data_IF_856308042602
#
_entry.id   IF_856308042602
#
_cell.length_a   1.000
_cell.length_b   1.000
_cell.length_c   1.000
_cell.angle_alpha   90.00
_cell.angle_beta   90.00
_cell.angle_gamma   90.00
#
_symmetry.space_group_name_H-M   'P 1'
#
loop_
_entity.id
_entity.type
_entity.pdbx_description
1 polymer ?
#
# COMPACT_ATOMS: atom_id res chain seq x y z
N UNK A 1 19.64 6.45 24.94
CA UNK A 1 19.43 6.14 23.48
C UNK A 1 18.85 6.75 22.41
N UNK A 2 17.90 8.10 22.98
CA UNK A 2 17.31 9.14 22.30
C UNK A 2 17.65 10.16 21.65
N UNK A 3 18.71 10.54 21.29
CA UNK A 3 19.29 11.87 20.79
C UNK A 3 19.60 11.34 19.26
N UNK A 4 19.80 9.98 18.99
CA UNK A 4 20.06 9.34 17.37
C UNK A 4 18.69 9.63 17.02
N UNK A 5 17.27 9.44 17.27
CA UNK A 5 15.86 9.23 16.58
C UNK A 5 15.65 10.92 16.66
N UNK A 6 16.22 11.40 17.46
CA UNK A 6 15.97 13.48 17.41
C UNK A 6 16.69 13.72 16.38
N UNK A 7 17.94 13.20 16.05
CA UNK A 7 18.81 13.44 14.74
C UNK A 7 17.93 13.21 13.48
N UNK A 8 17.79 11.55 13.42
CA UNK A 8 16.32 11.45 12.22
C UNK A 8 15.56 12.15 11.99
N UNK A 9 14.90 12.88 13.31
CA UNK A 9 13.81 14.04 12.81
C UNK A 9 14.50 14.99 11.78
N UNK A 10 15.69 15.51 12.40
CA UNK A 10 15.79 16.74 11.86
C UNK A 10 16.65 16.77 10.63
N UNK A 11 16.91 15.55 10.15
CA UNK A 11 17.44 15.31 9.04
C UNK A 11 16.57 15.06 7.83
N UNK A 12 15.08 14.32 8.32
CA UNK A 12 13.70 13.96 7.57
C UNK A 12 12.93 15.69 7.38
N UNK A 13 13.21 16.72 8.36
CA UNK A 13 12.73 18.17 8.23
C UNK A 13 13.44 18.73 7.28
N UNK A 14 14.97 18.58 7.74
CA UNK A 14 15.76 19.23 6.54
C UNK A 14 15.90 18.93 5.20
N UNK A 15 15.97 17.73 5.03
CA UNK A 15 15.71 17.02 3.46
C UNK A 15 14.31 17.81 2.90
N UNK A 16 13.19 17.85 3.81
CA UNK A 16 12.02 18.09 3.14
C UNK A 16 12.05 19.59 2.72
N UNK A 17 12.44 20.20 3.63
CA UNK A 17 12.83 22.10 3.67
C UNK A 17 13.65 21.91 2.54
N UNK A 18 14.85 21.13 1.80
CA UNK A 18 15.44 21.52 0.72
C UNK A 18 14.89 21.19 -0.66
N UNK A 19 13.72 20.02 -0.35
CA UNK A 19 13.10 19.63 -1.49
C UNK A 19 12.08 20.71 -1.89
N UNK A 20 11.41 21.19 -0.72
CA UNK A 20 10.49 22.21 -1.23
C UNK A 20 10.54 23.04 -1.90
N UNK A 21 12.38 24.14 -1.14
CA UNK A 21 12.53 25.43 -1.98
C UNK A 21 13.56 25.36 -3.01
N UNK A 22 14.03 24.19 -3.28
CA UNK A 22 15.58 23.88 -4.05
C UNK A 22 15.16 22.84 -5.35
N UNK A 23 14.82 21.53 -4.95
CA UNK A 23 15.01 20.77 -5.79
C UNK A 23 13.27 20.36 -6.68
N UNK A 24 12.76 20.59 -5.72
CA UNK A 24 11.05 20.28 -6.26
C UNK A 24 10.87 18.41 -6.76
N UNK A 25 11.67 17.67 -5.87
CA UNK A 25 11.33 16.48 -6.74
C UNK A 25 10.46 15.12 -5.65
N UNK A 26 9.60 14.75 -6.05
CA UNK A 26 8.26 14.44 -5.06
C UNK A 26 8.99 12.94 -4.32
N UNK A 27 9.68 12.41 -5.06
CA UNK A 27 10.51 11.27 -4.30
C UNK A 27 11.04 11.12 -3.18
N UNK A 28 11.80 12.85 -3.04
CA UNK A 28 12.45 13.29 -2.20
C UNK A 28 11.51 14.09 -0.78
N UNK A 29 10.38 14.37 -1.38
CA UNK A 29 9.58 14.71 0.00
C UNK A 29 8.67 13.04 0.49
N UNK A 30 8.77 12.08 -0.33
CA UNK A 30 8.22 11.26 0.82
C UNK A 30 9.31 10.37 1.69
N UNK A 31 10.38 10.80 1.47
CA UNK A 31 11.63 9.96 1.69
C UNK A 31 12.12 10.89 3.14
N UNK A 32 11.81 12.20 3.05
CA UNK A 32 11.73 12.96 3.89
C UNK A 32 10.73 12.82 5.33
N UNK A 33 9.37 12.70 5.27
CA UNK A 33 8.26 12.17 5.34
C UNK A 33 7.97 11.23 6.29
N UNK A 34 8.68 10.02 5.43
CA UNK A 34 8.98 9.10 6.11
C UNK A 34 10.22 8.97 7.13
N UNK A 35 11.16 9.64 6.86
CA UNK A 35 12.21 9.56 7.58
C UNK A 35 11.81 10.39 9.37
N UNK A 36 10.95 11.26 8.78
CA UNK A 36 10.56 12.49 10.16
C UNK A 36 9.61 11.52 10.93
N UNK A 37 8.55 10.46 10.04
CA UNK A 37 7.49 9.47 11.07
C UNK A 37 8.42 8.51 11.71
N UNK A 38 9.35 8.19 10.71
CA UNK A 38 9.69 6.98 11.56
C UNK A 38 11.15 7.48 13.12
N UNK A 39 11.64 8.67 12.67
CA UNK A 39 12.08 8.98 14.04
C UNK A 39 11.24 9.72 15.00
N UNK A 40 9.93 10.21 15.01
CA UNK A 40 9.28 10.61 15.62
C UNK A 40 8.47 9.14 16.49
N UNK A 41 8.16 7.66 15.47
CA UNK A 41 8.06 6.86 16.09
C UNK A 41 9.00 6.28 16.97
N UNK A 42 9.75 5.77 16.78
CA UNK A 42 11.46 5.44 17.19
C UNK A 42 11.53 6.36 18.91
N UNK A 43 11.60 7.36 18.61
CA UNK A 43 11.72 8.16 19.73
C UNK A 43 11.13 8.19 21.08
N UNK A 44 9.26 7.93 20.11
CA UNK A 44 8.26 7.75 20.93
C UNK A 44 8.41 6.52 21.81
N UNK A 45 8.93 5.64 20.78
CA UNK A 45 8.95 4.08 21.90
C UNK A 45 9.91 4.15 22.72
N UNK A 46 11.35 4.60 22.74
CA UNK A 46 11.82 4.55 23.05
C UNK A 46 11.93 4.94 24.63
N UNK A 47 10.99 6.17 24.58
CA UNK A 47 10.36 7.14 26.14
C UNK A 47 9.34 5.93 26.84
N UNK A 48 8.57 5.06 26.13
CA UNK A 48 7.66 4.15 27.24
C UNK A 48 8.13 2.96 27.19
N UNK A 49 8.28 2.40 28.41
CA UNK A 49 8.46 1.17 28.72
C UNK A 49 7.91 0.33 28.63
N UNK A 50 6.17 0.19 28.22
CA UNK A 50 5.27 -0.70 28.27
C UNK A 50 4.59 -0.36 26.59
N UNK A 51 4.05 -1.70 26.23
CA UNK A 51 3.25 -1.65 25.26
C UNK A 51 1.70 -0.98 25.52
N UNK A 52 1.54 0.15 24.96
CA UNK A 52 0.87 1.37 25.39
C UNK A 52 0.03 1.71 23.81
N UNK A 53 -1.20 2.11 24.00
CA UNK A 53 -1.86 2.21 22.63
C UNK A 53 -1.41 3.84 22.16
N UNK A 54 -0.41 4.35 22.45
CA UNK A 54 0.14 5.11 21.60
C UNK A 54 1.30 4.79 20.76
N UNK A 55 1.78 3.41 20.81
CA UNK A 55 2.51 2.72 19.62
C UNK A 55 1.68 2.72 18.34
N UNK A 56 0.18 2.54 18.68
CA UNK A 56 -0.76 2.28 17.87
C UNK A 56 -0.88 3.64 17.08
N UNK A 57 -1.23 4.28 17.52
CA UNK A 57 -1.04 6.03 17.46
C UNK A 57 0.43 6.30 16.54
N UNK A 58 0.88 5.87 16.63
CA UNK A 58 2.53 6.36 15.83
C UNK A 58 2.18 5.42 14.47
N UNK A 59 1.65 4.21 14.59
CA UNK A 59 1.70 3.35 13.59
C UNK A 59 0.23 3.80 12.55
N UNK A 60 -0.87 4.33 12.94
CA UNK A 60 -1.37 4.70 12.53
C UNK A 60 -1.36 6.09 11.46
N UNK A 61 -0.29 7.23 12.87
CA UNK A 61 -0.03 8.54 11.97
C UNK A 61 0.83 7.83 11.08
N UNK A 62 1.83 6.83 10.77
CA UNK A 62 3.10 6.64 9.75
C UNK A 62 1.77 6.42 8.50
N UNK A 63 0.46 5.15 8.91
CA UNK A 63 -0.30 4.10 7.58
C UNK A 63 -1.08 5.51 7.42
N UNK A 64 -1.67 6.62 7.97
CA UNK A 64 -2.41 7.69 7.59
C UNK A 64 -1.21 8.73 6.40
N UNK A 65 0.10 8.81 6.69
CA UNK A 65 0.61 10.01 6.50
C UNK A 65 1.12 9.13 4.74
N UNK A 66 1.57 8.10 4.86
CA UNK A 66 1.79 7.20 3.42
C UNK A 66 0.25 7.11 2.76
N UNK A 67 -0.86 6.99 2.89
CA UNK A 67 -2.09 7.06 3.06
C UNK A 67 -2.50 9.03 2.22
N UNK A 68 -2.02 9.56 2.81
CA UNK A 68 -1.96 11.23 2.43
C UNK A 68 -1.20 11.27 1.04
N UNK A 69 0.37 10.97 1.36
CA UNK A 69 1.15 10.35 -0.26
C UNK A 69 0.28 10.05 -1.23
N UNK A 70 -0.22 9.27 -1.14
CA UNK A 70 -0.68 7.67 -1.83
C UNK A 70 -2.09 8.71 -2.36
N UNK A 71 -2.78 9.25 -1.21
CA UNK A 71 -3.63 10.16 -2.21
C UNK A 71 -3.58 11.33 -2.70
N UNK A 72 -2.44 12.07 -2.68
CA UNK A 72 -1.93 13.08 -3.22
C UNK A 72 -1.32 12.82 -4.75
N UNK A 73 -0.67 11.47 -4.61
CA UNK A 73 -0.59 10.69 -6.33
C UNK A 73 -2.00 10.40 -6.96
N UNK A 74 -2.84 9.90 -6.09
CA UNK A 74 -3.83 9.59 -7.01
C UNK A 74 -4.75 10.62 -7.30
N UNK A 75 -3.82 11.46 -7.86
CA UNK A 75 -4.70 12.70 -8.21
C UNK A 75 -4.19 12.50 -10.22
N UNK A 76 -5.01 12.90 -11.20
CA UNK A 76 -5.61 12.93 -12.34
C UNK A 76 -4.05 12.64 -13.41
N UNK A 77 -2.93 12.44 -12.89
CA UNK A 77 -1.77 11.85 -13.53
C UNK A 77 -0.97 10.96 -12.41
N UNK A 78 -1.31 9.87 -11.91
CA UNK A 78 -0.48 9.12 -11.34
C UNK A 78 -1.94 7.82 -11.46
N UNK A 79 -1.39 6.61 -11.88
CA UNK A 79 -2.02 4.52 -11.37
C UNK A 79 -0.93 4.48 -10.40
N UNK A 80 -1.86 3.51 -9.59
CA UNK A 80 -1.37 2.80 -8.84
C UNK A 80 -1.35 1.22 -9.34
N UNK A 81 -0.67 0.78 -9.56
CA UNK A 81 -0.05 -0.53 -9.99
C UNK A 81 0.59 -1.40 -8.89
N UNK A 82 -0.03 -2.93 -9.16
CA UNK A 82 0.33 -3.88 -8.28
C UNK A 82 1.43 -4.95 -9.13
N UNK A 83 2.49 -5.33 -8.76
CA UNK A 83 3.39 -6.38 -8.90
C UNK A 83 3.44 -7.46 -8.41
N UNK A 84 3.15 -8.96 -8.83
CA UNK A 84 3.23 -10.04 -8.47
C UNK A 84 4.58 -9.82 -7.26
N UNK A 85 4.55 -10.44 -6.16
CA UNK A 85 5.82 -11.19 -5.24
C UNK A 85 6.65 -11.89 -5.62
N UNK A 86 6.13 -12.70 -6.81
CA UNK A 86 7.35 -13.40 -7.46
C UNK A 86 8.09 -12.88 -8.07
N UNK A 87 7.79 -11.58 -9.14
CA UNK A 87 8.24 -10.76 -9.68
C UNK A 87 9.57 -9.81 -9.34
N UNK A 88 9.68 -9.61 -8.04
CA UNK A 88 10.20 -8.88 -7.12
C UNK A 88 10.00 -8.95 -5.85
N UNK A 89 10.25 -7.94 -4.58
CA UNK A 89 10.07 -7.93 -3.32
C UNK A 89 8.44 -7.22 -3.70
N UNK A 90 7.37 -7.73 -2.45
CA UNK A 90 6.11 -6.71 -2.82
C UNK A 90 5.57 -5.74 -2.79
N UNK A 91 5.29 -5.01 -3.67
CA UNK A 91 4.81 -3.84 -3.60
C UNK A 91 3.92 -3.06 -4.77
N UNK A 92 3.60 -1.93 -4.64
CA UNK A 92 3.13 -0.93 -5.38
C UNK A 92 3.70 -0.16 -5.61
N UNK A 93 3.67 -0.18 -7.54
CA UNK A 93 4.54 0.65 -8.11
C UNK A 93 3.68 1.84 -8.50
N UNK A 94 4.01 3.51 -8.24
CA UNK A 94 3.31 4.70 -8.70
C UNK A 94 3.45 5.07 -9.81
N UNK A 95 3.17 4.87 -10.78
CA UNK A 95 3.52 5.42 -12.24
C UNK A 95 2.38 6.79 -12.82
N UNK A 96 3.53 7.97 -13.52
CA UNK A 96 2.70 8.73 -14.01
C UNK A 96 1.87 8.75 -15.45
N UNK A 97 1.86 8.16 -16.14
CA UNK A 97 0.92 7.87 -17.16
C UNK A 97 1.06 6.32 -17.33
N UNK A 98 0.19 5.47 -17.80
CA UNK A 98 0.16 3.99 -18.32
C UNK A 98 -0.99 3.85 -19.21
N UNK A 99 -0.12 3.16 -20.76
CA UNK A 99 0.41 1.63 -20.85
C UNK A 99 2.12 1.41 -20.96
N UNK A 100 2.63 1.64 -19.99
CA UNK A 100 4.29 1.20 -20.29
C UNK A 100 4.26 -0.18 -20.17
N UNK A 101 5.05 -0.78 -21.41
CA UNK A 101 5.23 -2.37 -20.97
C UNK A 101 6.78 -1.77 -19.79
N UNK A 102 6.24 -2.56 -19.04
CA UNK A 102 7.00 -2.84 -17.65
C UNK A 102 7.56 -4.35 -17.66
N UNK A 103 9.13 -3.96 -18.16
CA UNK A 103 9.68 -5.29 -18.85
C UNK A 103 10.28 -6.22 -17.61
N UNK A 104 11.37 -4.96 -16.35
CA UNK A 104 11.49 -5.80 -15.60
C UNK A 104 11.36 -4.98 -14.11
N UNK A 105 11.01 -5.54 -13.07
CA UNK A 105 10.96 -4.07 -11.96
C UNK A 105 12.18 -4.67 -10.88
N UNK A 106 13.58 -3.47 -11.15
CA UNK A 106 14.02 -3.44 -10.24
C UNK A 106 14.30 -3.53 -8.69
N UNK A 107 14.69 -4.03 -7.55
CA UNK A 107 14.79 -4.16 -5.89
C UNK A 107 14.82 -2.43 -5.50
N UNK A 108 14.70 -1.63 -6.49
CA UNK A 108 14.95 -0.06 -5.86
C UNK A 108 13.52 0.44 -5.51
N UNK A 109 14.06 1.74 -4.96
CA UNK A 109 12.80 2.48 -4.13
C UNK A 109 12.27 2.88 -5.50
N UNK A 110 13.16 3.81 -6.42
CA UNK A 110 12.85 4.67 -7.70
C UNK A 110 13.11 3.63 -8.72
N UNK A 111 12.35 3.52 -9.82
CA UNK A 111 13.17 3.01 -11.08
C UNK A 111 11.83 4.03 -12.26
N UNK A 112 13.01 3.71 -12.94
CA UNK A 112 12.30 4.46 -14.54
C UNK A 112 11.81 3.61 -15.39
N UNK A 113 10.87 3.76 -16.11
CA UNK A 113 10.07 2.96 -17.33
C UNK A 113 9.71 3.99 -18.09
N UNK A 114 10.68 3.57 -19.28
CA UNK A 114 10.22 4.48 -21.13
C UNK A 114 9.15 5.53 -20.33
N UNK A 115 10.10 6.83 -19.69
CA UNK A 115 9.44 7.61 -19.85
C UNK A 115 8.75 8.29 -18.36
N UNK A 116 8.10 7.19 -17.71
CA UNK A 116 7.39 7.33 -16.55
C UNK A 116 8.46 6.89 -15.44
N UNK A 117 8.34 7.19 -14.16
CA UNK A 117 8.62 7.19 -12.86
C UNK A 117 7.78 6.03 -12.21
N UNK A 118 8.57 5.25 -11.75
CA UNK A 118 8.13 3.80 -11.08
C UNK A 118 8.46 4.31 -9.33
N UNK A 119 7.69 4.65 -8.56
CA UNK A 119 8.05 4.37 -7.21
C UNK A 119 7.57 3.31 -6.65
N UNK A 120 8.67 2.24 -5.82
CA UNK A 120 8.24 0.76 -5.48
C UNK A 120 8.00 1.04 -3.83
N UNK A 121 6.80 0.72 -3.42
CA UNK A 121 6.61 0.46 -2.06
C UNK A 121 6.07 -0.47 -1.43
N UNK A 122 6.34 -0.83 -0.07
CA UNK A 122 5.77 -1.61 0.63
C UNK A 122 4.74 -1.56 1.26
N UNK A 123 3.05 -2.13 0.81
CA UNK A 123 2.28 -2.27 1.38
C UNK A 123 1.29 -2.99 2.47
N UNK A 124 0.38 -2.58 3.14
CA UNK A 124 -0.04 -3.39 3.91
C UNK A 124 -0.80 -4.75 3.51
N UNK A 125 -0.76 -4.98 2.11
CA UNK A 125 -1.17 -6.21 1.22
C UNK A 125 -0.03 -6.58 0.84
N UNK A 126 1.00 -6.30 0.61
CA UNK A 126 2.11 -6.80 0.89
C UNK A 126 2.70 -7.98 1.95
N UNK A 127 2.66 -7.31 3.01
CA UNK A 127 2.73 -7.95 3.98
C UNK A 127 1.81 -8.99 4.02
N UNK A 128 0.85 -9.06 4.17
CA UNK A 128 -0.56 -10.34 4.24
C UNK A 128 -0.09 -11.11 3.05
N UNK A 129 0.37 -11.39 2.07
CA UNK A 129 1.12 -12.06 1.51
C UNK A 129 1.83 -12.84 1.95
N UNK A 130 3.01 -12.43 2.93
CA UNK A 130 3.73 -13.47 3.10
C UNK A 130 3.34 -13.93 3.93
N UNK A 131 2.84 -12.99 5.02
CA UNK A 131 1.59 -13.70 6.52
C UNK A 131 1.13 -14.95 5.85
N UNK A 132 0.65 -14.69 4.86
CA UNK A 132 0.08 -16.11 4.17
C UNK A 132 0.44 -17.12 4.02
N UNK A 133 1.67 -17.08 3.10
CA UNK A 133 2.67 -17.91 3.17
C UNK A 133 3.59 -18.46 3.89
N UNK A 134 3.55 -17.58 5.34
CA UNK A 134 4.09 -18.25 6.41
C UNK A 134 3.29 -19.45 7.32
N UNK A 135 1.83 -19.41 6.80
CA UNK A 135 0.72 -20.10 7.13
C UNK A 135 0.50 -21.16 6.20
N UNK A 136 1.27 -21.65 5.10
CA UNK A 136 0.96 -22.40 4.65
C UNK A 136 0.45 -22.50 3.60
N UNK A 137 -0.40 -21.35 3.44
CA UNK A 137 -1.60 -20.96 2.15
C UNK A 137 -0.67 -20.96 0.59
N UNK A 138 -1.42 -21.33 -0.04
CA UNK A 138 -0.82 -21.43 -1.31
C UNK A 138 -1.74 -20.65 -2.88
N UNK A 139 -1.15 -19.80 -3.52
CA UNK A 139 -1.74 -18.84 -4.03
C UNK A 139 -2.35 -19.46 -5.49
N UNK A 140 -2.32 -20.69 -5.41
CA UNK A 140 -3.16 -21.51 -6.39
C UNK A 140 -4.22 -21.84 -6.24
N UNK A 141 -4.91 -21.54 -4.97
CA UNK A 141 -6.29 -21.17 -4.61
C UNK A 141 -6.82 -20.41 -5.62
N UNK A 142 -8.48 -20.85 -5.48
CA UNK A 142 -9.40 -19.89 -6.07
C UNK A 142 -9.52 -18.48 -5.01
N UNK A 143 -9.75 -17.54 -5.97
CA UNK A 143 -9.15 -15.59 -5.55
C UNK A 143 -10.13 -15.46 -4.87
N UNK A 144 -11.69 -16.32 -4.42
CA UNK A 144 -12.69 -15.82 -3.90
C UNK A 144 -12.30 -16.47 -1.97
N UNK A 145 -11.74 -17.51 -2.62
CA UNK A 145 -10.89 -18.05 -0.95
C UNK A 145 -9.73 -17.22 -0.60
N UNK A 146 -8.92 -16.82 -1.36
CA UNK A 146 -7.59 -16.53 -0.84
C UNK A 146 -8.10 -14.78 -0.11
N UNK A 147 -9.02 -14.45 -0.84
CA UNK A 147 -9.77 -13.00 -0.60
C UNK A 147 -10.14 -13.16 0.88
N UNK A 148 -10.82 -14.01 0.93
CA UNK A 148 -12.09 -14.52 2.05
C UNK A 148 -10.83 -14.58 3.13
N UNK A 149 -10.07 -15.25 3.19
CA UNK A 149 -9.00 -15.90 4.40
C UNK A 149 -8.19 -14.38 4.82
N UNK A 150 -8.00 -13.89 3.90
CA UNK A 150 -7.15 -12.20 4.02
C UNK A 150 -8.03 -11.32 4.94
N UNK A 151 -8.92 -11.50 4.30
CA UNK A 151 -10.17 -9.80 4.34
C UNK A 151 -11.10 -10.09 5.72
N UNK A 152 -11.44 -11.63 5.69
CA UNK A 152 -12.07 -11.95 6.94
C UNK A 152 -11.61 -12.51 7.62
N UNK A 153 -10.82 -13.91 7.65
CA UNK A 153 -10.39 -14.94 9.01
C UNK A 153 -9.13 -14.28 9.08
N UNK A 154 -8.41 -13.16 8.53
CA UNK A 154 -6.50 -13.43 9.44
C UNK A 154 -6.90 -11.90 9.72
N UNK A 155 -7.94 -11.21 9.54
CA UNK A 155 -7.76 -9.46 10.29
C UNK A 155 -9.12 -8.59 10.09
N UNK A 156 -10.02 -9.12 9.87
CA UNK A 156 -11.84 -9.05 10.03
C UNK A 156 -11.78 -7.42 9.63
N UNK A 157 -11.61 -7.07 8.45
CA UNK A 157 -11.49 -5.83 7.20
C UNK A 157 -12.80 -5.99 6.89
N UNK A 158 -13.42 -7.16 6.55
CA UNK A 158 -15.02 -7.48 5.97
C UNK A 158 -15.62 -8.22 6.46
N UNK A 159 -17.05 -8.33 6.25
CA UNK A 159 -18.07 -9.64 6.94
C UNK A 159 -17.85 -10.57 5.39
N UNK A 160 -17.89 -10.28 4.04
CA UNK A 160 -18.05 -11.39 3.34
C UNK A 160 -17.36 -9.75 2.14
N UNK A 161 -17.43 -11.12 0.82
CA UNK A 161 -16.78 -10.59 -0.58
C UNK A 161 -17.22 -11.70 -1.18
N UNK A 162 -17.31 -10.74 -2.69
CA UNK A 162 -17.92 -11.41 -3.92
C UNK A 162 -17.28 -11.33 -4.98
N UNK A 163 -16.74 -12.33 -6.02
CA UNK A 163 -15.78 -11.76 -6.94
C UNK A 163 -16.14 -12.47 -8.35
N UNK A 164 -16.02 -11.47 -9.22
CA UNK A 164 -16.73 -11.62 -10.67
C UNK A 164 -15.70 -11.32 -11.25
N UNK A 165 -15.47 -11.69 -12.25
CA UNK A 165 -14.51 -11.85 -13.79
C UNK A 165 -15.45 -11.10 -14.57
N UNK A 166 -15.58 -9.94 -14.80
CA UNK A 166 -16.40 -8.93 -16.22
C UNK A 166 -15.74 -9.69 -17.27
N UNK A 167 -14.14 -9.67 -17.67
CA UNK A 167 -13.76 -9.88 -18.20
C UNK A 167 -12.68 -10.75 -18.23
N UNK A 168 -11.37 -11.30 -19.24
CA UNK A 168 -10.21 -11.70 -19.35
C UNK A 168 -9.12 -10.43 -18.23
N UNK A 169 -9.46 -9.72 -18.29
CA UNK A 169 -8.77 -8.31 -17.67
C UNK A 169 -9.37 -7.66 -17.12
N UNK A 170 -10.55 -7.82 -16.51
CA UNK A 170 -11.18 -6.55 -15.38
C UNK A 170 -11.76 -7.61 -14.67
N UNK A 171 -10.99 -7.29 -13.16
CA UNK A 171 -11.85 -8.58 -11.91
C UNK A 171 -13.07 -6.95 -11.00
N UNK A 172 -13.93 -7.52 -10.92
CA UNK A 172 -15.15 -7.29 -10.14
C UNK A 172 -14.94 -7.60 -8.59
N UNK A 173 -14.51 -7.04 -7.47
CA UNK A 173 -14.72 -7.06 -6.29
C UNK A 173 -15.41 -6.45 -5.29
N UNK A 174 -16.56 -7.15 -4.80
CA UNK A 174 -17.64 -6.45 -4.08
C UNK A 174 -17.39 -6.87 -2.47
N UNK A 175 -17.01 -5.90 -1.42
CA UNK A 175 -16.34 -6.52 0.11
C UNK A 175 -17.57 -5.16 0.42
N UNK A 176 -18.76 -6.52 1.27
CA UNK A 176 -19.61 -6.35 2.17
C UNK A 176 -19.38 -6.34 3.92
N UNK A 177 -19.86 -4.94 4.27
CA UNK A 177 -19.55 -4.58 5.45
C UNK A 177 -17.81 -4.12 6.12
N UNK A 178 -17.54 -3.98 5.09
CA UNK A 178 -15.69 -2.85 5.16
C UNK A 178 -15.74 -2.79 6.06
N UNK A 179 -15.00 -3.26 7.33
CA UNK A 179 -14.89 -2.50 9.00
C UNK A 179 -13.76 -1.49 8.67
N UNK A 180 -14.31 -0.18 8.66
CA UNK A 180 -13.41 0.61 9.05
C UNK A 180 -12.59 0.62 10.61
N UNK A 181 -13.20 0.14 11.78
CA UNK A 181 -12.90 0.01 13.17
C UNK A 181 -11.36 -0.27 14.06
N UNK A 182 -10.30 -0.29 12.26
CA UNK A 182 -9.18 -0.50 12.17
C UNK A 182 -8.24 0.55 12.11
N UNK A 183 -8.19 2.04 13.00
CA UNK A 183 -7.38 2.73 12.56
C UNK A 183 -6.80 3.32 11.40
N UNK A 184 -7.23 3.16 10.50
CA UNK A 184 -7.39 3.91 9.20
C UNK A 184 -7.97 4.51 8.29
N UNK A 185 -8.44 5.18 8.26
CA UNK A 185 -9.49 6.31 8.65
C UNK A 185 -9.82 6.65 7.10
N UNK A 186 -9.59 5.88 5.87
CA UNK A 186 -10.11 6.19 4.60
C UNK A 186 -11.06 4.32 4.02
N UNK A 187 -12.02 4.57 4.23
CA UNK A 187 -13.15 3.48 3.76
C UNK A 187 -12.65 2.72 2.63
N UNK A 188 -12.30 1.64 3.02
CA UNK A 188 -11.92 1.23 1.27
C UNK A 188 -10.60 1.06 1.10
N UNK A 189 -9.22 1.66 1.81
CA UNK A 189 -7.71 2.14 1.31
C UNK A 189 -7.05 1.08 1.17
N UNK A 190 -7.27 0.43 2.54
CA UNK A 190 -6.34 -0.68 3.23
C UNK A 190 -6.83 -2.09 2.08
N UNK A 191 -7.91 -2.16 2.16
CA UNK A 191 -8.86 -3.28 2.10
C UNK A 191 -8.74 -3.19 0.05
N UNK A 192 -8.54 -2.01 -0.59
CA UNK A 192 -8.01 -2.33 -1.95
C UNK A 192 -6.93 -3.21 -2.44
N UNK A 193 -5.82 -1.99 -1.71
CA UNK A 193 -4.76 -2.79 -1.46
C UNK A 193 -4.48 -4.16 -1.46
N UNK A 194 -5.06 -4.72 0.20
CA UNK A 194 -4.83 -6.19 -0.11
C UNK A 194 -5.49 -6.72 -0.86
N UNK A 195 -6.90 -6.53 -1.55
CA UNK A 195 -7.16 -7.03 -2.72
C UNK A 195 -6.90 -7.08 -4.41
N UNK A 196 -5.80 -5.94 -4.47
CA UNK A 196 -5.18 -5.74 -5.53
C UNK A 196 -3.75 -6.52 -5.82
N UNK A 197 -3.39 -6.78 -4.17
CA UNK A 197 -1.91 -7.63 -4.09
C UNK A 197 -2.31 -8.64 -4.08
N UNK A 198 -2.99 -9.48 -3.30
CA UNK A 198 -3.76 -10.72 -3.43
C UNK A 198 -3.96 -11.10 -5.30
N UNK A 199 -4.84 -10.71 -5.80
CA UNK A 199 -5.03 -10.47 -7.27
C UNK A 199 -3.42 -10.68 -8.06
N UNK A 200 -2.79 -9.62 -7.80
CA UNK A 200 -1.53 -9.60 -8.82
C UNK A 200 -0.72 -11.22 -8.48
N UNK A 201 -0.79 -11.55 -6.97
CA UNK A 201 -0.53 -12.51 -6.96
C UNK A 201 -0.83 -13.97 -7.25
N UNK A 202 -2.34 -14.15 -7.28
CA UNK A 202 -3.26 -14.81 -7.54
C UNK A 202 -2.86 -15.20 -8.79
N UNK A 203 -2.70 -14.30 -10.01
CA UNK A 203 -2.68 -14.59 -11.20
C UNK A 203 -1.46 -14.40 -12.18
N UNK A 204 -0.21 -14.01 -10.98
CA UNK A 204 1.40 -13.32 -11.24
C UNK A 204 1.56 -12.73 -12.25
N UNK A 205 0.43 -11.58 -12.36
CA UNK A 205 -0.03 -10.48 -13.62
C UNK A 205 0.07 -9.06 -12.50
N UNK A 206 0.78 -8.23 -13.51
CA UNK A 206 0.71 -6.86 -12.88
C UNK A 206 -0.76 -6.19 -12.87
N UNK A 207 -1.71 -5.79 -11.89
CA UNK A 207 -2.66 -4.83 -11.84
C UNK A 207 -3.00 -3.56 -11.62
N UNK A 208 -3.89 -2.94 -11.31
CA UNK A 208 -4.19 -1.67 -11.13
C UNK A 208 -5.84 -1.57 -10.95
N UNK A 209 -6.00 -0.44 -9.60
CA UNK A 209 -7.06 -0.11 -9.22
C UNK A 209 -7.80 0.85 -10.25
N UNK A 210 -8.75 0.18 -10.99
CA UNK A 210 -9.31 1.23 -11.78
C UNK A 210 -10.44 2.03 -11.35
N UNK A 211 -10.88 1.58 -10.23
CA UNK A 211 -12.29 2.10 -9.70
C UNK A 211 -12.60 1.79 -8.44
N UNK A 212 -13.03 2.58 -7.00
CA UNK A 212 -13.11 2.31 -6.36
C UNK A 212 -13.99 3.23 -6.11
N UNK A 213 -15.26 2.74 -5.75
CA UNK A 213 -16.65 3.27 -5.29
C UNK A 213 -17.72 2.78 -3.96
N UNK A 214 -17.17 3.80 -2.83
CA UNK A 214 -18.54 2.86 -1.47
C UNK A 214 -19.64 3.36 -1.30
N UNK A 215 -20.39 2.79 -1.21
CA UNK A 215 -21.86 2.84 -1.51
C UNK A 215 -22.42 2.71 0.07
N UNK A 216 -22.60 3.32 1.05
CA UNK A 216 -23.34 2.46 2.33
C UNK A 216 -22.83 1.60 3.08
N UNK A 217 -22.79 -0.03 2.64
CA UNK A 217 -22.13 -0.89 3.42
C UNK A 217 -21.27 -1.51 2.28
N UNK A 218 -21.02 -1.42 1.42
CA UNK A 218 -20.25 -2.15 0.22
C UNK A 218 -18.77 -1.44 -0.93
N UNK A 219 -17.95 -1.82 -0.20
CA UNK A 219 -16.83 -1.47 -1.05
C UNK A 219 -16.88 -1.89 -2.41
N UNK A 220 -16.93 -1.20 -3.49
CA UNK A 220 -17.03 -1.99 -5.21
C UNK A 220 -15.38 -1.58 -5.15
N UNK A 221 -14.68 -2.15 -6.23
CA UNK A 221 -13.51 -2.34 -6.22
C UNK A 221 -13.20 -2.79 -7.99
N UNK A 222 -12.81 -1.91 -9.07
CA UNK A 222 -12.65 -2.62 -10.41
C UNK A 222 -11.02 -2.46 -10.59
N UNK A 223 -10.35 -3.82 -10.53
CA UNK A 223 -9.21 -4.50 -10.82
C UNK A 223 -8.65 -4.75 -12.30
N UNK A 224 -7.72 -4.20 -13.16
CA UNK A 224 -7.44 -4.49 -14.16
C UNK A 224 -6.15 -5.00 -14.22
N UNK A 225 -6.39 -6.37 -14.72
CA UNK A 225 -5.52 -7.17 -15.12
C UNK A 225 -4.19 -6.39 -16.46
N UNK A 226 -2.85 -6.47 -16.64
CA UNK A 226 -1.78 -6.56 -17.53
C UNK A 226 -1.32 -7.94 -18.23
#
# INVERSE_FOLDING_TARGET
>A
MNYLWFYIIILGVSLLILNIFIIYYPPFTIFSLGIISVGLASYGVNLVDKKNDKINLIVDNLYRNLELIFSYYGKDGYYRVFVPSSLGYNGMLLLDTFPVKIEKVNNELINHFNDAIGIFLETPGSLIIEEMRKMGINFSETLEFLLKKALIDLYDFANDLEVNFIDDKLIQVKIYGPNPNKQYGILGYVQSLIVASIIAENLSKIVYIESQTASSNVLDLKIHVI
#
